data_IF_581785294807
#
_entry.id   IF_581785294807
#
_cell.length_a   1.000
_cell.length_b   1.000
_cell.length_c   1.000
_cell.angle_alpha   90.00
_cell.angle_beta   90.00
_cell.angle_gamma   90.00
#
_symmetry.space_group_name_H-M   'P 1'
#
loop_
_entity.id
_entity.type
_entity.pdbx_description
1 polymer ?
#
# COMPACT_ATOMS: atom_id res chain seq x y z
N UNK A 1 18.23 -9.64 -4.71
CA UNK A 1 17.87 -10.15 -3.59
C UNK A 1 18.68 -9.47 -2.84
N UNK A 2 18.32 -8.64 -1.89
CA UNK A 2 19.02 -7.94 -1.10
C UNK A 2 18.65 -8.44 0.61
N UNK A 3 19.84 -8.88 1.44
CA UNK A 3 19.59 -9.08 2.87
C UNK A 3 20.16 -8.33 3.57
N UNK A 4 19.39 -8.22 4.47
CA UNK A 4 19.66 -7.36 5.86
C UNK A 4 19.15 -7.58 7.29
N UNK A 5 20.05 -7.23 8.63
CA UNK A 5 19.58 -7.40 9.59
C UNK A 5 18.46 -6.38 10.14
N UNK A 6 17.12 -7.74 10.86
CA UNK A 6 16.20 -6.42 11.21
C UNK A 6 15.86 -6.90 12.42
N UNK A 7 14.84 -6.28 13.22
CA UNK A 7 13.89 -6.58 14.50
C UNK A 7 12.43 -5.77 14.16
N UNK A 8 11.94 -6.83 14.42
CA UNK A 8 10.15 -6.85 14.20
C UNK A 8 9.65 -6.91 15.35
N UNK A 9 9.08 -5.83 15.85
CA UNK A 9 8.02 -6.13 17.32
C UNK A 9 6.97 -6.82 17.29
N UNK A 10 7.04 -7.46 18.27
CA UNK A 10 5.61 -8.46 18.65
C UNK A 10 4.36 -8.02 18.35
N UNK A 11 4.16 -7.11 19.14
CA UNK A 11 2.77 -6.47 19.06
C UNK A 11 2.45 -5.38 17.99
N UNK A 12 1.62 -5.65 17.06
CA UNK A 12 1.24 -4.76 16.08
C UNK A 12 0.47 -3.14 16.46
N UNK A 13 1.33 -2.31 15.91
CA UNK A 13 0.49 -0.93 16.29
C UNK A 13 -0.47 -0.21 15.63
N UNK A 14 -0.93 -1.33 14.78
CA UNK A 14 -2.28 -1.33 13.72
C UNK A 14 -2.43 -2.82 13.43
N UNK A 15 -3.95 -2.69 12.82
CA UNK A 15 -4.80 -3.95 12.76
C UNK A 15 -5.81 -3.67 11.77
N UNK A 16 -5.40 -4.26 10.29
CA UNK A 16 -6.84 -3.93 9.19
C UNK A 16 -7.49 -5.29 9.36
N UNK A 17 -8.69 -5.27 8.39
CA UNK A 17 -8.98 -6.30 8.26
C UNK A 17 -8.27 -7.91 8.24
N UNK A 18 -7.51 -8.06 7.30
CA UNK A 18 -7.22 -9.16 6.65
C UNK A 18 -5.35 -8.97 7.44
N UNK A 19 -4.74 -7.92 7.91
CA UNK A 19 -2.97 -7.67 8.21
C UNK A 19 -2.99 -7.28 9.57
N UNK A 20 -1.80 -7.50 9.98
CA UNK A 20 -1.31 -6.79 11.29
C UNK A 20 -0.39 -6.29 10.90
N UNK A 21 0.36 -5.09 11.21
CA UNK A 21 1.14 -3.87 11.05
C UNK A 21 1.96 -4.01 12.40
N UNK A 22 3.07 -4.24 11.93
CA UNK A 22 3.99 -3.86 13.15
C UNK A 22 5.55 -3.45 12.63
N UNK A 23 6.03 -2.50 13.76
CA UNK A 23 7.40 -1.55 13.45
C UNK A 23 8.41 -3.14 13.06
N UNK A 24 9.39 -2.49 11.83
CA UNK A 24 10.42 -3.13 11.71
C UNK A 24 11.30 -2.04 11.64
N UNK A 25 12.80 -2.33 12.00
CA UNK A 25 13.70 -1.52 12.19
C UNK A 25 15.23 -2.35 11.72
N UNK A 26 15.24 -1.94 10.30
CA UNK A 26 16.69 -1.60 9.97
C UNK A 26 18.05 -1.80 10.90
N UNK A 27 19.02 -2.58 11.17
CA UNK A 27 19.34 -2.65 12.24
C UNK A 27 20.83 -2.13 11.96
N UNK A 28 21.00 -1.88 10.13
CA UNK A 28 22.38 -1.63 9.52
C UNK A 28 22.25 0.06 9.64
N UNK A 29 20.99 0.57 9.89
CA UNK A 29 20.43 1.64 9.62
C UNK A 29 20.16 2.68 11.04
N UNK A 30 20.40 3.87 10.36
CA UNK A 30 19.90 4.86 11.90
C UNK A 30 19.45 5.88 11.57
N UNK A 31 18.66 6.51 12.15
CA UNK A 31 17.60 7.98 12.49
C UNK A 31 16.17 7.36 11.70
N UNK A 32 15.89 7.85 11.20
CA UNK A 32 14.06 7.85 10.34
C UNK A 32 14.58 6.90 9.49
N UNK A 33 15.33 6.96 8.26
CA UNK A 33 15.30 5.56 7.32
C UNK A 33 15.42 4.10 7.95
N UNK A 34 15.81 4.37 9.29
CA UNK A 34 15.72 2.46 9.93
C UNK A 34 14.56 2.04 10.40
N UNK A 35 12.94 2.74 9.95
CA UNK A 35 11.94 2.28 10.80
C UNK A 35 11.25 2.21 9.57
N UNK A 36 10.24 0.70 9.10
CA UNK A 36 9.49 0.60 7.90
C UNK A 36 8.28 -0.06 9.04
N UNK A 37 6.85 -0.15 8.31
CA UNK A 37 5.68 -1.46 8.81
C UNK A 37 6.11 -2.55 8.37
N UNK A 38 5.67 -3.60 8.46
CA UNK A 38 5.58 -5.41 8.05
C UNK A 38 4.34 -5.54 8.26
N UNK A 39 3.75 -5.84 7.14
CA UNK A 39 2.73 -6.39 7.01
C UNK A 39 2.39 -7.86 6.97
N UNK A 40 1.53 -8.81 8.26
CA UNK A 40 1.50 -9.87 8.27
C UNK A 40 0.02 -10.30 8.40
N UNK A 41 -0.22 -11.38 7.68
CA UNK A 41 -1.56 -11.80 7.23
C UNK A 41 -1.63 -12.66 8.28
N UNK A 42 -2.96 -12.21 8.93
CA UNK A 42 -3.92 -12.87 9.66
C UNK A 42 -4.02 -14.53 9.87
N UNK A 43 -4.19 -14.85 8.52
CA UNK A 43 -4.68 -16.17 7.94
C UNK A 43 -3.08 -16.66 7.74
N UNK A 44 -2.60 -17.64 8.22
CA UNK A 44 -1.70 -18.41 7.69
C UNK A 44 -1.57 -19.22 6.38
N UNK A 45 -2.48 -19.02 6.42
CA UNK A 45 -3.00 -20.39 4.76
C UNK A 45 -3.46 -19.62 3.32
N UNK A 46 -2.79 -18.32 4.37
CA UNK A 46 -2.77 -16.67 3.26
C UNK A 46 -1.95 -17.67 1.65
N UNK A 47 -1.97 -17.62 0.21
CA UNK A 47 -1.13 -17.86 -0.72
C UNK A 47 0.01 -16.91 -0.63
N UNK A 48 1.34 -17.28 -0.78
CA UNK A 48 2.52 -16.54 -0.78
C UNK A 48 2.65 -15.32 -2.02
N UNK A 49 1.91 -16.09 -3.26
CA UNK A 49 1.43 -14.94 -3.97
C UNK A 49 0.60 -13.81 -3.66
N UNK A 50 -0.52 -13.55 -2.71
CA UNK A 50 -1.05 -12.71 -2.34
C UNK A 50 -0.10 -11.25 -1.86
N UNK A 51 1.11 -11.43 -1.37
CA UNK A 51 1.98 -10.65 -1.09
C UNK A 51 2.90 -9.88 -2.27
N UNK A 52 3.34 -10.61 -3.35
CA UNK A 52 3.25 -10.02 -4.62
C UNK A 52 2.74 -9.55 -5.09
N UNK A 53 1.24 -9.68 -5.51
CA UNK A 53 0.22 -9.18 -5.92
C UNK A 53 -0.14 -7.50 -5.01
N UNK A 54 -0.18 -7.61 -3.92
CA UNK A 54 -0.28 -6.60 -3.04
C UNK A 54 0.79 -5.51 -3.35
N UNK A 55 1.88 -6.07 -3.46
CA UNK A 55 2.75 -5.33 -3.76
C UNK A 55 3.12 -4.61 -5.18
N UNK A 56 2.66 -5.43 -5.95
CA UNK A 56 2.16 -4.92 -7.35
C UNK A 56 1.46 -4.18 -7.61
N UNK A 57 0.16 -4.34 -7.25
CA UNK A 57 -1.24 -3.39 -7.45
C UNK A 57 -0.53 -1.99 -6.64
N UNK A 58 0.41 -1.50 -5.43
CA UNK A 58 1.13 -0.32 -4.33
C UNK A 58 1.67 0.02 -5.70
N UNK A 59 2.50 -0.72 -6.78
CA UNK A 59 3.85 -0.47 -7.12
C UNK A 59 2.71 0.61 -8.16
N UNK A 60 1.49 0.04 -8.71
CA UNK A 60 0.68 0.58 -10.13
C UNK A 60 0.85 1.24 -9.58
N UNK A 61 -0.25 1.50 -8.48
CA UNK A 61 -0.78 2.75 -8.21
C UNK A 61 0.05 4.04 -7.84
N UNK A 62 1.32 3.86 -7.79
CA UNK A 62 2.55 4.67 -7.48
C UNK A 62 2.73 5.26 -9.39
N UNK A 63 3.11 4.25 -9.98
CA UNK A 63 3.22 4.64 -11.55
C UNK A 63 1.97 5.49 -12.16
N UNK A 64 0.75 5.32 -11.30
CA UNK A 64 -0.39 6.39 -12.02
C UNK A 64 -0.48 8.01 -11.53
N UNK A 65 -0.16 7.63 -10.03
CA UNK A 65 0.86 9.11 -9.29
C UNK A 65 1.48 9.23 -10.49
N UNK A 66 2.62 9.08 -10.49
CA UNK A 66 3.16 10.05 -11.67
C UNK A 66 2.63 10.58 -12.77
N UNK A 67 2.27 9.64 -13.29
CA UNK A 67 0.98 10.06 -14.69
C UNK A 67 0.26 11.49 -14.34
N UNK A 68 -0.60 10.79 -13.18
CA UNK A 68 -1.52 12.27 -12.38
C UNK A 68 -0.23 13.57 -12.09
N UNK A 69 0.97 13.66 -11.74
CA UNK A 69 1.81 14.91 -11.51
C UNK A 69 2.34 15.11 -13.13
N UNK A 70 2.56 14.18 -13.87
CA UNK A 70 2.83 15.36 -15.11
C UNK A 70 1.47 16.14 -15.51
N UNK A 71 0.06 15.99 -15.20
CA UNK A 71 -0.92 17.19 -15.43
C UNK A 71 -0.40 18.43 -14.83
N UNK A 72 0.34 18.55 -13.51
CA UNK A 72 0.62 19.70 -13.02
C UNK A 72 -0.76 19.64 -11.52
N UNK A 73 -1.06 18.50 -11.19
CA UNK A 73 -2.36 19.07 -10.13
C UNK A 73 -1.99 20.10 -9.36
N UNK A 74 -2.59 20.83 -8.52
CA UNK A 74 -2.51 22.11 -7.08
C UNK A 74 -1.37 21.24 -6.38
N UNK A 75 -1.94 19.49 -6.00
CA UNK A 75 -1.08 19.19 -5.14
C UNK A 75 -0.47 17.67 -5.56
N UNK A 76 0.64 17.17 -5.50
CA UNK A 76 1.35 16.01 -6.12
C UNK A 76 0.83 14.94 -5.26
N UNK A 77 0.90 13.66 -5.54
CA UNK A 77 0.11 12.90 -5.01
C UNK A 77 2.19 11.49 -5.07
N UNK A 78 1.52 10.76 -4.44
CA UNK A 78 2.96 9.61 -4.30
C UNK A 78 2.24 8.35 -3.09
N UNK A 79 2.81 7.02 -4.12
CA UNK A 79 2.31 6.01 -2.93
C UNK A 79 4.22 5.78 -2.85
N UNK A 80 4.08 5.05 -1.24
CA UNK A 80 5.32 4.23 -0.72
C UNK A 80 5.90 3.23 -1.96
N UNK A 81 6.90 3.23 -1.55
CA UNK A 81 7.54 1.85 -2.57
C UNK A 81 7.17 0.62 -1.21
N UNK A 82 6.80 -0.67 -1.77
CA UNK A 82 6.52 -1.51 -1.23
C UNK A 82 7.52 -2.48 -1.96
N UNK A 83 7.45 -3.87 -0.79
CA UNK A 83 8.34 -4.63 -0.93
C UNK A 83 7.74 -6.06 -0.33
N UNK A 84 8.08 -6.85 -1.04
CA UNK A 84 8.06 -8.14 -0.38
C UNK A 84 9.19 -8.87 0.46
N UNK A 85 9.11 -9.18 1.73
CA UNK A 85 10.07 -9.48 2.96
C UNK A 85 9.99 -11.22 3.07
N UNK A 86 11.46 -11.93 2.98
CA UNK A 86 11.33 -13.66 3.16
C UNK A 86 12.30 -13.32 4.66
N UNK A 87 11.89 -13.35 5.78
CA UNK A 87 12.24 -14.10 7.07
C UNK A 87 12.98 -15.26 6.96
N UNK A 88 14.12 -15.22 7.01
CA UNK A 88 14.91 -16.27 6.34
C UNK A 88 15.04 -16.80 7.58
N UNK A 89 15.60 -16.56 9.26
CA UNK A 89 15.72 -16.81 10.09
C UNK A 89 14.78 -17.79 10.85
N UNK A 90 13.28 -17.67 10.38
CA UNK A 90 12.43 -18.10 10.44
C UNK A 90 11.80 -19.40 10.26
N UNK A 91 11.30 -20.31 11.10
CA UNK A 91 10.73 -21.63 10.35
C UNK A 91 9.87 -21.13 9.15
N UNK A 92 9.74 -22.34 8.62
CA UNK A 92 9.14 -21.99 7.33
C UNK A 92 9.41 -21.19 6.18
N UNK A 93 10.09 -19.84 6.74
CA UNK A 93 11.02 -18.53 5.96
C UNK A 93 9.72 -17.43 5.87
N UNK A 94 8.74 -17.40 6.37
CA UNK A 94 7.18 -16.68 5.59
C UNK A 94 7.44 -15.19 5.11
N UNK A 95 6.99 -14.98 4.43
CA UNK A 95 6.79 -13.78 3.41
C UNK A 95 5.86 -12.66 4.52
N UNK A 96 6.18 -11.82 4.01
CA UNK A 96 5.44 -10.69 4.34
C UNK A 96 5.82 -9.55 3.58
N UNK A 97 4.65 -8.27 3.75
CA UNK A 97 4.71 -6.66 2.63
C UNK A 97 5.50 -6.14 3.86
N UNK A 98 6.73 -5.13 3.04
CA UNK A 98 7.33 -3.98 3.62
C UNK A 98 7.25 -2.82 3.37
N UNK A 99 7.47 -1.83 3.99
CA UNK A 99 7.23 -0.20 3.21
C UNK A 99 7.48 0.42 4.20
N UNK A 100 7.90 2.06 4.03
CA UNK A 100 8.64 2.77 4.85
C UNK A 100 7.65 3.20 6.19
N UNK A 101 8.08 3.43 7.06
CA UNK A 101 7.43 3.81 8.02
C UNK A 101 6.80 5.41 7.64
N UNK A 102 5.40 5.61 7.40
CA UNK A 102 5.30 7.20 7.31
C UNK A 102 5.40 8.04 8.91
N UNK A 103 5.45 9.00 8.96
CA UNK A 103 5.49 9.89 10.31
C UNK A 103 4.22 10.99 10.07
N UNK A 104 3.19 10.97 10.91
CA UNK A 104 2.46 11.61 10.78
C UNK A 104 0.89 11.32 10.92
N UNK A 105 0.03 12.07 10.77
CA UNK A 105 -1.71 11.52 11.19
C UNK A 105 -1.76 10.77 10.01
N UNK A 106 -1.87 9.45 10.11
CA UNK A 106 -2.86 8.71 9.26
C UNK A 106 -4.32 8.74 8.92
N UNK A 107 -4.48 8.96 7.82
CA UNK A 107 -5.77 9.18 7.55
C UNK A 107 -6.60 8.70 5.90
N UNK A 108 -7.52 8.09 5.89
CA UNK A 108 -8.16 7.29 5.08
C UNK A 108 -9.41 8.47 4.63
N UNK A 109 -9.30 8.53 3.15
CA UNK A 109 -9.85 9.21 2.52
C UNK A 109 -10.81 9.03 1.10
N UNK A 110 -10.76 7.78 1.01
CA UNK A 110 -12.26 6.91 0.07
C UNK A 110 -12.30 5.35 0.83
N UNK A 111 -12.98 4.65 0.40
CA UNK A 111 -13.07 3.33 0.94
C UNK A 111 -12.67 2.32 -0.79
N UNK A 112 -13.29 1.47 -0.70
CA UNK A 112 -13.19 0.53 -1.99
C UNK A 112 -14.66 0.36 -2.36
N UNK A 113 -15.35 1.16 -2.02
CA UNK A 113 -16.75 0.80 -2.20
C UNK A 113 -17.47 2.26 -2.22
N UNK A 114 -18.30 2.75 -1.29
CA UNK A 114 -19.27 4.04 -1.51
C UNK A 114 -18.94 5.01 -0.76
N UNK A 115 -18.01 5.06 0.36
CA UNK A 115 -17.43 6.25 0.99
C UNK A 115 -16.06 6.55 0.35
N UNK A 116 -16.54 7.92 0.57
CA UNK A 116 -15.62 9.20 0.31
C UNK A 116 -15.63 10.34 1.70
N UNK A 117 -14.42 10.75 2.27
CA UNK A 117 -13.53 12.15 2.96
C UNK A 117 -13.91 13.03 1.93
N UNK A 118 -15.20 14.24 2.56
CA UNK A 118 -15.28 15.45 1.82
C UNK A 118 -14.09 16.48 1.91
N UNK A 119 -13.44 16.42 2.92
CA UNK A 119 -12.88 17.28 3.36
C UNK A 119 -11.81 17.53 2.36
N UNK A 120 -11.28 16.88 1.38
CA UNK A 120 -10.20 17.09 0.56
C UNK A 120 -10.24 16.58 -1.00
N UNK A 121 -10.30 16.99 -2.01
CA UNK A 121 -10.88 16.84 -3.15
C UNK A 121 -9.81 16.36 -3.90
N UNK A 122 -8.25 15.95 -3.71
CA UNK A 122 -7.39 15.79 -4.12
C UNK A 122 -6.85 14.18 -4.52
N UNK A 123 -7.80 13.16 -3.29
CA UNK A 123 -7.90 11.75 -3.19
C UNK A 123 -8.67 11.43 -4.30
N UNK A 124 -10.00 11.97 -4.16
CA UNK A 124 -10.97 11.64 -5.23
C UNK A 124 -10.74 12.20 -6.57
N UNK A 125 -10.01 13.48 -6.71
CA UNK A 125 -9.45 13.61 -8.01
C UNK A 125 -8.92 12.88 -8.67
N UNK A 126 -7.66 12.00 -8.19
CA UNK A 126 -6.47 11.03 -8.38
C UNK A 126 -7.51 9.41 -8.84
N UNK A 127 -8.29 9.43 -8.24
CA UNK A 127 -9.54 8.34 -8.01
C UNK A 127 -9.94 8.18 -9.39
N UNK A 128 -10.71 9.27 -9.74
CA UNK A 128 -11.33 9.70 -10.86
C UNK A 128 -10.38 9.73 -12.33
N UNK A 129 -9.21 10.62 -11.48
CA UNK A 129 -8.01 10.45 -12.96
C UNK A 129 -7.94 9.47 -13.56
N UNK A 130 -7.65 8.16 -12.60
CA UNK A 130 -7.27 6.79 -12.64
C UNK A 130 -8.10 6.21 -13.95
N UNK A 131 -9.55 6.46 -13.27
CA UNK A 131 -10.59 6.22 -14.33
C UNK A 131 -10.67 7.06 -15.78
N UNK A 132 -11.04 7.99 -15.90
CA UNK A 132 -10.88 8.79 -17.27
C UNK A 132 -9.25 8.32 -17.99
N UNK A 133 -8.35 8.60 -17.34
CA UNK A 133 -6.84 8.35 -18.00
C UNK A 133 -6.57 7.24 -18.75
N UNK A 134 -6.97 6.26 -17.65
CA UNK A 134 -7.45 4.44 -18.15
C UNK A 134 -8.54 3.93 -19.38
N UNK A 135 -9.06 4.92 -19.85
CA UNK A 135 -9.90 4.60 -20.91
C UNK A 135 -11.13 3.85 -20.06
N UNK A 136 -11.61 4.02 -18.93
CA UNK A 136 -12.41 3.52 -17.87
C UNK A 136 -12.54 1.81 -17.36
N UNK A 137 -11.06 1.85 -18.21
CA UNK A 137 -10.70 0.35 -17.28
C UNK A 137 -10.50 0.07 -16.26
N UNK A 138 -9.78 1.04 -15.38
CA UNK A 138 -9.29 0.46 -14.31
C UNK A 138 -9.49 2.09 -12.83
N UNK A 139 -10.17 1.85 -11.58
CA UNK A 139 -10.33 2.89 -10.62
C UNK A 139 -9.44 3.11 -9.60
N UNK A 140 -8.56 3.42 -9.39
CA UNK A 140 -7.95 3.39 -7.84
C UNK A 140 -8.13 3.78 -6.66
N UNK A 141 -8.66 3.10 -5.72
CA UNK A 141 -9.60 3.51 -4.34
C UNK A 141 -8.39 2.85 -3.04
N UNK A 142 -9.24 2.96 -1.91
CA UNK A 142 -8.73 3.01 -0.89
C UNK A 142 -7.78 3.69 -0.35
N UNK A 143 -7.78 4.96 -0.98
CA UNK A 143 -6.72 5.88 -0.49
C UNK A 143 -6.53 6.21 0.93
N UNK A 144 -5.30 5.74 1.48
CA UNK A 144 -4.97 6.32 3.14
C UNK A 144 -3.58 6.61 3.09
N UNK A 145 -2.67 7.25 4.15
CA UNK A 145 -1.65 7.61 4.21
C UNK A 145 -1.71 8.83 5.44
N UNK A 146 -0.64 9.52 4.96
CA UNK A 146 0.11 10.62 5.36
C UNK A 146 -0.28 11.95 4.51
N UNK A 147 -0.93 12.96 4.65
CA UNK A 147 -0.94 13.79 3.75
C UNK A 147 -1.36 13.62 2.08
N UNK A 148 -0.31 13.50 1.11
CA UNK A 148 0.07 13.48 0.20
C UNK A 148 0.43 11.98 -0.45
N UNK A 149 1.17 11.79 0.27
CA UNK A 149 1.86 10.10 0.83
C UNK A 149 1.10 8.63 1.22
N UNK A 150 0.58 7.88 0.25
CA UNK A 150 -0.09 7.04 0.06
C UNK A 150 0.34 5.84 0.13
N UNK A 151 -0.73 4.84 0.78
CA UNK A 151 0.17 3.11 0.51
C UNK A 151 -1.24 2.60 0.77
N UNK A 152 -1.59 1.26 0.27
CA UNK A 152 -2.32 0.14 0.63
C UNK A 152 -3.93 0.16 -0.26
N UNK A 153 -3.50 0.82 -1.81
CA UNK A 153 -4.33 1.24 -2.62
C UNK A 153 -5.04 0.31 -2.62
N UNK A 154 -6.22 -0.20 -3.38
CA UNK A 154 -7.50 -1.21 -3.71
C UNK A 154 -7.13 -0.50 -5.54
N UNK A 155 -7.38 -1.66 -6.42
CA UNK A 155 -7.96 -1.30 -7.57
C UNK A 155 -8.83 -1.95 -8.21
N UNK A 156 -9.69 -1.21 -8.98
CA UNK A 156 -10.98 -1.70 -9.19
C UNK A 156 -10.93 -2.03 -11.00
N UNK A 157 -10.79 -3.04 -11.90
CA UNK A 157 -10.86 -3.09 -12.92
C UNK A 157 -12.44 -3.47 -13.61
N UNK A 158 -12.89 -2.85 -15.15
CA UNK A 158 -14.21 -2.85 -15.81
C UNK A 158 -14.65 -4.34 -16.03
N UNK A 159 -13.47 -5.46 -16.32
CA UNK A 159 -13.77 -6.55 -16.34
C UNK A 159 -13.36 -7.79 -15.21
N UNK A 160 -13.17 -7.10 -13.76
CA UNK A 160 -12.79 -7.61 -12.48
C UNK A 160 -11.50 -8.23 -12.93
N UNK A 161 -10.78 -8.32 -13.24
CA UNK A 161 -9.87 -9.23 -13.44
C UNK A 161 -8.56 -8.90 -12.89
N UNK A 162 -7.77 -9.44 -11.99
CA UNK A 162 -6.78 -9.10 -11.34
C UNK A 162 -6.87 -8.43 -10.11
N UNK A 163 -5.79 -7.43 -9.60
CA UNK A 163 -6.14 -6.91 -8.52
C UNK A 163 -6.52 -7.90 -6.98
N UNK A 164 -6.66 -9.13 -6.89
CA UNK A 164 -7.02 -9.87 -5.84
C UNK A 164 -8.62 -9.49 -5.15
N UNK A 165 -9.10 -10.56 -4.18
CA UNK A 165 -10.26 -10.03 -3.62
C UNK A 165 -11.26 -8.93 -3.68
N UNK A 166 -10.06 -8.01 -3.65
CA UNK A 166 -10.76 -6.69 -3.53
C UNK A 166 -11.09 -5.68 -4.79
N UNK A 167 -11.03 -6.40 -5.86
CA UNK A 167 -11.57 -5.74 -6.93
C UNK A 167 -12.56 -6.04 -7.29
N UNK A 168 -13.90 -5.48 -7.37
CA UNK A 168 -15.40 -5.79 -7.50
C UNK A 168 -15.59 -5.02 -8.68
N UNK A 169 -15.39 -4.28 -9.82
CA UNK A 169 -15.58 -4.10 -11.12
C UNK A 169 -16.19 -2.52 -10.95
#
# INVERSE_FOLDING_TARGET
RTAFLCRIEGKPFAEGAMRTAHRLFDLAATGPGSLFVVKISKDPRDAAQQYFDDVEMQMEARMWAQRYNERLPPKSVDFIAAYVLELVDRAEKPLCGVEKFISGTYRKWNNNWDWSDEERNTPQAFSHFTWEASGNRLLICDLQGVGDLWTDPQIHTSDRQGYGRGNMG
#
